data_IF_461251806839
#
_entry.id   IF_461251806839
#
_cell.length_a   1.000
_cell.length_b   1.000
_cell.length_c   1.000
_cell.angle_alpha   90.00
_cell.angle_beta   90.00
_cell.angle_gamma   90.00
#
_symmetry.space_group_name_H-M   'P 1'
#
loop_
_entity.id
_entity.type
_entity.pdbx_description
1 polymer ?
#
# COMPACT_ATOMS: atom_id res chain seq x y z
N UNK A 1 31.99 -30.20 24.76
CA UNK A 1 32.78 -30.14 23.21
C UNK A 1 31.18 -29.83 22.56
N UNK A 2 31.02 -27.93 22.33
CA UNK A 2 30.11 -28.25 20.62
C UNK A 2 30.69 -27.97 19.56
N UNK A 3 30.70 -28.55 18.75
CA UNK A 3 31.12 -28.53 17.32
C UNK A 3 29.93 -27.21 16.59
N UNK A 4 31.01 -26.26 16.37
CA UNK A 4 30.23 -25.10 15.43
C UNK A 4 30.82 -25.61 13.91
N UNK A 5 29.57 -25.21 13.24
CA UNK A 5 29.28 -25.57 11.60
C UNK A 5 30.19 -24.46 10.95
N UNK A 6 30.58 -23.94 9.94
CA UNK A 6 30.68 -23.32 9.25
C UNK A 6 29.77 -22.91 8.13
N UNK A 7 29.18 -21.49 8.17
CA UNK A 7 28.40 -20.85 7.80
C UNK A 7 29.03 -20.77 5.83
N UNK A 8 27.90 -21.62 4.87
CA UNK A 8 28.13 -21.90 3.74
C UNK A 8 28.01 -20.36 2.83
N UNK A 9 28.81 -19.66 2.34
CA UNK A 9 28.44 -18.81 1.55
C UNK A 9 27.89 -18.81 0.42
N UNK A 10 27.08 -18.61 -0.06
CA UNK A 10 26.02 -18.56 -1.47
C UNK A 10 26.39 -17.76 -1.79
N UNK A 11 26.96 -17.65 -3.69
CA UNK A 11 27.02 -16.87 -4.50
C UNK A 11 25.66 -17.10 -5.39
N UNK A 12 25.22 -16.33 -5.56
CA UNK A 12 24.27 -15.94 -6.13
C UNK A 12 23.93 -15.53 -6.92
N UNK A 13 24.47 -15.43 -8.23
CA UNK A 13 24.61 -14.15 -9.58
C UNK A 13 23.97 -13.18 -9.23
N UNK A 14 24.11 -11.91 -9.11
CA UNK A 14 22.76 -10.92 -8.74
C UNK A 14 22.80 -10.24 -10.22
N UNK A 15 21.31 -9.55 -10.50
CA UNK A 15 21.57 -8.97 -12.22
C UNK A 15 22.62 -7.51 -12.11
N UNK A 16 23.01 -7.37 -11.32
CA UNK A 16 24.32 -6.65 -12.18
C UNK A 16 25.46 -7.33 -12.67
N UNK A 17 25.71 -8.67 -12.44
CA UNK A 17 26.26 -9.52 -13.06
C UNK A 17 26.34 -9.74 -14.47
N UNK A 18 25.18 -10.21 -14.96
CA UNK A 18 24.38 -10.18 -15.98
C UNK A 18 24.43 -8.79 -16.69
N UNK A 19 24.16 -7.08 -16.44
CA UNK A 19 24.79 -6.29 -16.90
C UNK A 19 25.99 -5.86 -17.62
N UNK A 20 26.91 -6.69 -16.73
CA UNK A 20 28.37 -5.91 -16.68
C UNK A 20 28.88 -6.71 -17.96
N UNK A 21 28.46 -8.20 -18.49
CA UNK A 21 28.81 -8.43 -19.57
C UNK A 21 28.42 -8.02 -20.94
N UNK A 22 27.37 -7.38 -20.82
CA UNK A 22 26.70 -6.44 -22.16
C UNK A 22 27.20 -5.15 -22.99
N UNK A 23 27.88 -4.38 -22.07
CA UNK A 23 28.28 -3.52 -22.45
C UNK A 23 29.98 -3.08 -22.51
N UNK A 24 30.29 -4.58 -22.71
CA UNK A 24 32.07 -4.71 -22.69
C UNK A 24 32.33 -5.09 -24.21
N UNK A 25 32.01 -4.64 -25.08
CA UNK A 25 32.07 -5.30 -26.65
C UNK A 25 31.95 -4.35 -27.77
N UNK A 26 33.27 -3.54 -27.95
CA UNK A 26 33.42 -2.40 -28.59
C UNK A 26 34.84 -1.49 -27.93
N UNK A 27 36.05 -2.41 -28.66
CA UNK A 27 37.25 -2.06 -29.10
C UNK A 27 38.46 -3.13 -28.96
N UNK A 28 38.52 -3.20 -30.11
CA UNK A 28 40.23 -3.46 -30.63
C UNK A 28 41.09 -4.53 -30.42
N UNK A 29 40.52 -6.02 -31.14
CA UNK A 29 41.56 -6.83 -31.55
C UNK A 29 42.63 -7.50 -30.24
N UNK A 30 42.32 -7.97 -29.34
CA UNK A 30 43.24 -9.08 -29.59
C UNK A 30 42.55 -10.10 -28.44
N UNK A 31 42.42 -11.44 -29.75
CA UNK A 31 41.91 -12.90 -29.47
C UNK A 31 42.26 -13.42 -27.84
N UNK A 32 42.01 -14.02 -27.23
CA UNK A 32 42.00 -14.89 -26.19
C UNK A 32 42.53 -16.11 -26.63
N UNK A 33 43.14 -16.61 -25.86
CA UNK A 33 42.99 -18.13 -26.17
C UNK A 33 41.93 -18.86 -26.10
N UNK A 34 41.51 -19.59 -26.13
CA UNK A 34 40.68 -21.23 -26.18
C UNK A 34 39.49 -20.84 -25.12
N UNK A 35 38.65 -20.62 -25.37
CA UNK A 35 37.78 -20.44 -24.28
C UNK A 35 37.32 -21.76 -23.78
N UNK A 36 37.52 -21.81 -22.02
CA UNK A 36 37.21 -23.29 -21.77
C UNK A 36 35.98 -23.45 -21.57
N UNK A 37 34.81 -24.06 -22.43
CA UNK A 37 33.82 -24.69 -23.14
C UNK A 37 32.68 -24.65 -21.45
N UNK A 38 32.46 -23.81 -21.17
CA UNK A 38 31.30 -23.52 -19.69
C UNK A 38 31.38 -25.54 -20.17
N UNK A 39 31.49 -26.44 -18.74
CA UNK A 39 30.56 -27.32 -18.96
C UNK A 39 28.84 -27.01 -19.12
N UNK A 40 28.30 -27.96 -19.44
CA UNK A 40 27.10 -27.71 -19.62
C UNK A 40 26.73 -28.17 -18.47
N UNK A 41 25.94 -27.20 -18.22
CA UNK A 41 25.10 -27.52 -16.85
C UNK A 41 23.98 -28.65 -16.97
N UNK A 42 23.98 -29.72 -15.53
CA UNK A 42 23.68 -30.81 -16.23
C UNK A 42 22.11 -30.53 -16.98
N UNK A 43 21.50 -31.32 -17.62
CA UNK A 43 20.35 -31.05 -18.35
C UNK A 43 19.63 -32.10 -17.51
N UNK A 44 18.59 -31.15 -16.92
CA UNK A 44 17.61 -31.53 -15.76
C UNK A 44 16.29 -31.07 -16.49
N UNK A 45 16.01 -31.10 -17.84
CA UNK A 45 15.13 -30.83 -18.74
C UNK A 45 14.75 -32.35 -19.13
N UNK A 46 15.51 -33.23 -19.15
CA UNK A 46 15.49 -34.83 -19.10
C UNK A 46 14.68 -34.99 -17.98
N UNK A 47 14.49 -34.54 -16.81
CA UNK A 47 14.13 -35.46 -15.53
C UNK A 47 12.47 -34.91 -15.68
N UNK A 48 11.08 -35.71 -15.40
CA UNK A 48 10.22 -35.02 -14.88
C UNK A 48 9.96 -34.22 -13.72
N UNK A 49 9.44 -33.20 -13.66
CA UNK A 49 9.38 -32.46 -12.81
C UNK A 49 8.24 -32.57 -11.86
N UNK A 50 7.66 -31.90 -11.24
CA UNK A 50 6.61 -32.10 -9.95
C UNK A 50 5.21 -32.22 -10.68
N UNK A 51 4.59 -33.16 -10.23
CA UNK A 51 2.94 -33.03 -10.95
C UNK A 51 2.15 -31.66 -10.81
N UNK A 52 1.29 -31.20 -11.54
CA UNK A 52 0.25 -30.35 -10.98
C UNK A 52 -0.71 -30.65 -10.01
N UNK A 53 -0.40 -29.86 -8.90
CA UNK A 53 -1.45 -29.66 -8.01
C UNK A 53 -2.63 -29.08 -7.95
N UNK A 54 -3.67 -29.14 -7.33
CA UNK A 54 -4.80 -28.09 -6.89
C UNK A 54 -4.81 -26.84 -6.33
N UNK A 55 -3.65 -26.04 -5.88
CA UNK A 55 -3.36 -24.94 -5.34
C UNK A 55 -2.07 -24.87 -5.59
N UNK A 56 -2.23 -23.27 -6.99
CA UNK A 56 -0.25 -23.08 -6.91
C UNK A 56 0.52 -23.15 -5.65
N UNK A 57 1.71 -22.62 -5.38
CA UNK A 57 2.53 -22.77 -4.24
C UNK A 57 3.38 -21.40 -5.14
N UNK A 58 4.12 -20.39 -4.52
CA UNK A 58 5.54 -19.53 -4.46
C UNK A 58 6.82 -20.24 -4.93
N UNK A 59 7.67 -19.73 -5.73
CA UNK A 59 9.07 -20.34 -5.84
C UNK A 59 9.18 -20.47 -3.96
N UNK A 60 10.00 -21.53 -3.61
CA UNK A 60 10.86 -21.52 -2.57
C UNK A 60 11.88 -20.92 -2.35
N UNK A 61 12.20 -20.10 -3.64
CA UNK A 61 12.90 -19.36 -3.46
C UNK A 61 12.77 -17.54 -3.22
N UNK A 62 11.36 -17.57 -3.27
CA UNK A 62 11.30 -15.78 -3.79
C UNK A 62 9.80 -16.14 -2.04
N UNK A 63 10.55 -15.89 -1.04
CA UNK A 63 9.29 -15.68 0.14
C UNK A 63 9.11 -14.12 0.88
N UNK A 64 8.62 -13.63 -0.14
CA UNK A 64 7.68 -12.19 0.63
C UNK A 64 6.76 -12.45 1.65
N UNK A 65 7.03 -11.93 3.04
CA UNK A 65 6.25 -11.85 3.89
C UNK A 65 5.72 -10.66 4.73
N UNK A 66 4.93 -10.74 5.13
CA UNK A 66 4.01 -9.50 5.55
C UNK A 66 5.03 -9.35 7.15
N UNK A 67 5.21 -8.16 7.55
CA UNK A 67 5.50 -7.82 8.76
C UNK A 67 4.44 -8.17 10.07
N UNK A 68 4.23 -9.33 11.05
CA UNK A 68 2.92 -8.89 12.35
C UNK A 68 3.63 -7.77 13.13
N UNK A 69 2.67 -7.47 13.40
CA UNK A 69 2.31 -6.19 15.16
C UNK A 69 1.29 -6.49 15.28
N UNK A 70 0.84 -8.39 16.23
CA UNK A 70 -0.17 -8.56 16.85
C UNK A 70 -0.42 -7.44 18.23
N UNK A 71 -1.53 -7.49 18.44
CA UNK A 71 -2.56 -8.79 18.07
C UNK A 71 -3.74 -7.98 16.67
N UNK A 72 -3.36 -7.03 16.09
CA UNK A 72 -3.95 -6.06 15.32
C UNK A 72 -3.96 -5.58 13.70
N UNK A 73 -2.59 -5.88 13.44
CA UNK A 73 -1.65 -5.13 12.23
C UNK A 73 -0.74 -6.36 11.75
N UNK A 74 -0.59 -6.36 10.30
CA UNK A 74 0.10 -6.80 9.72
C UNK A 74 0.90 -5.93 8.22
N UNK A 75 1.77 -5.74 7.96
CA UNK A 75 2.38 -4.86 6.51
C UNK A 75 2.42 -5.83 5.88
N UNK A 76 2.26 -5.05 4.82
CA UNK A 76 2.43 -5.41 3.30
C UNK A 76 4.48 -5.35 2.60
N UNK A 77 4.45 -6.34 2.45
CA UNK A 77 6.90 -6.07 2.12
C UNK A 77 7.17 -5.39 0.88
N UNK A 78 6.76 -4.05 1.12
CA UNK A 78 6.11 -2.78 0.10
C UNK A 78 8.08 -3.16 -1.03
N UNK A 79 9.52 -3.53 -0.48
CA UNK A 79 10.07 -3.73 -0.94
C UNK A 79 10.40 -5.01 -1.63
N UNK A 80 9.61 -5.87 -1.58
CA UNK A 80 9.50 -7.43 -1.62
C UNK A 80 8.27 -7.52 -3.49
N UNK A 81 7.94 -6.96 -3.26
CA UNK A 81 6.44 -6.84 -4.18
C UNK A 81 7.18 -6.38 -6.00
N UNK A 82 6.55 -7.34 -7.00
CA UNK A 82 7.29 -6.90 -8.25
C UNK A 82 5.34 -6.49 -8.96
N UNK A 83 5.84 -5.57 -9.76
CA UNK A 83 4.34 -4.51 -10.24
C UNK A 83 3.52 -3.76 -9.40
N UNK A 84 2.79 -3.52 -9.99
CA UNK A 84 1.51 -2.44 -8.90
C UNK A 84 0.30 -3.28 -7.99
N UNK A 85 0.35 -4.54 -8.15
CA UNK A 85 -0.63 -5.04 -7.50
C UNK A 85 -0.01 -6.28 -6.07
N UNK A 86 -0.85 -5.90 -5.33
CA UNK A 86 -0.01 -6.92 -3.94
C UNK A 86 -1.16 -8.16 -3.90
N UNK A 87 -0.13 -9.50 -4.08
CA UNK A 87 -1.22 -10.31 -3.81
C UNK A 87 -2.16 -10.76 -3.00
N UNK A 88 -3.18 -10.79 -2.61
CA UNK A 88 -4.18 -10.67 -1.69
C UNK A 88 -3.69 -11.57 -0.13
N UNK A 89 -2.71 -12.36 -0.36
CA UNK A 89 -2.08 -12.88 1.06
C UNK A 89 -0.96 -12.23 1.43
N UNK A 90 -0.19 -11.31 0.52
CA UNK A 90 0.80 -10.33 1.39
C UNK A 90 -0.13 -8.73 1.73
N UNK A 91 -1.42 -8.66 1.32
CA UNK A 91 -2.35 -7.50 1.56
C UNK A 91 -2.37 -7.47 3.06
N UNK A 92 -1.91 -6.09 3.37
CA UNK A 92 -1.58 -5.84 4.91
C UNK A 92 -3.02 -6.20 5.65
N UNK A 93 -3.53 -6.31 6.90
CA UNK A 93 -4.01 -5.71 7.99
C UNK A 93 -4.21 -4.99 9.09
N UNK A 94 -5.32 -4.64 9.21
CA UNK A 94 -5.73 -3.30 10.21
C UNK A 94 -6.85 -3.66 10.97
N UNK A 95 -7.24 -4.45 12.21
CA UNK A 95 -8.50 -4.75 13.26
C UNK A 95 -8.47 -3.91 14.19
N UNK A 96 -9.66 -3.44 14.66
CA UNK A 96 -9.58 -3.11 16.29
C UNK A 96 -10.23 -4.10 17.15
N UNK A 97 -10.50 -5.32 17.03
CA UNK A 97 -10.95 -6.44 17.92
C UNK A 97 -10.20 -7.62 17.50
N UNK A 98 -9.58 -8.05 16.13
CA UNK A 98 -9.23 -9.43 15.86
C UNK A 98 -10.14 -9.71 14.80
N UNK A 99 -10.26 -10.88 14.13
CA UNK A 99 -10.81 -10.92 13.11
C UNK A 99 -12.73 -11.47 12.98
N UNK A 100 -13.30 -10.74 12.61
CA UNK A 100 -14.76 -11.46 12.62
C UNK A 100 -14.81 -12.68 11.67
N UNK A 101 -15.61 -13.17 11.83
CA UNK A 101 -15.57 -14.72 11.44
C UNK A 101 -17.18 -14.49 11.17
N UNK A 102 -17.59 -14.94 10.10
CA UNK A 102 -19.01 -14.56 9.50
C UNK A 102 -19.20 -15.63 8.03
N UNK A 103 -20.27 -16.00 8.98
CA UNK A 103 -20.99 -17.56 8.00
C UNK A 103 -21.70 -16.72 6.83
N UNK A 104 -21.14 -17.07 6.09
CA UNK A 104 -21.81 -16.09 3.88
C UNK A 104 -23.79 -16.83 4.12
N UNK A 105 -23.85 -17.41 4.56
CA UNK A 105 -25.54 -18.09 4.46
C UNK A 105 -26.49 -17.41 5.39
N UNK A 106 -25.70 -17.03 6.51
CA UNK A 106 -26.31 -16.06 7.41
C UNK A 106 -26.35 -14.12 7.39
N UNK A 107 -25.47 -14.24 6.58
CA UNK A 107 -24.84 -12.57 6.28
C UNK A 107 -26.55 -12.28 5.92
N UNK A 108 -26.30 -10.84 6.59
CA UNK A 108 -27.48 -9.09 6.20
C UNK A 108 -26.81 -8.33 6.02
N UNK A 109 -27.33 -7.87 4.93
CA UNK A 109 -27.16 -6.62 5.11
C UNK A 109 -27.93 -5.06 5.12
N UNK A 110 -28.40 -4.59 6.44
CA UNK A 110 -29.72 -4.03 6.55
C UNK A 110 -29.15 -2.10 5.94
N UNK A 111 -29.83 -1.95 4.99
CA UNK A 111 -29.83 -0.28 4.32
C UNK A 111 -31.19 0.32 4.50
N UNK A 112 -31.21 1.54 5.36
CA UNK A 112 -31.94 2.07 6.53
C UNK A 112 -31.92 3.82 6.10
N UNK A 113 -32.98 4.09 7.26
CA UNK A 113 -32.71 5.34 7.61
C UNK A 113 -33.56 6.11 6.35
N UNK A 114 -32.84 7.35 5.95
CA UNK A 114 -33.60 8.48 4.79
C UNK A 114 -33.71 7.65 3.45
N UNK A 115 -34.73 6.84 3.07
CA UNK A 115 -35.05 5.77 2.38
C UNK A 115 -36.25 5.48 1.95
N UNK A 116 -36.91 5.35 1.09
CA UNK A 116 -38.20 4.71 0.64
C UNK A 116 -38.74 3.64 1.21
N UNK A 117 -37.72 2.69 1.24
CA UNK A 117 -37.66 1.41 1.53
C UNK A 117 -36.53 0.47 1.90
N UNK A 118 -36.53 -0.16 3.68
CA UNK A 118 -35.54 0.02 3.92
C UNK A 118 -35.43 -1.65 3.71
N UNK A 119 -34.33 -1.73 3.10
CA UNK A 119 -34.20 -3.15 2.37
C UNK A 119 -32.85 -3.89 3.51
N UNK A 120 -32.97 -5.24 3.23
CA UNK A 120 -31.95 -6.07 3.76
C UNK A 120 -31.64 -7.41 2.90
N UNK A 121 -30.20 -7.16 2.65
CA UNK A 121 -29.94 -8.04 1.27
C UNK A 121 -28.75 -8.59 1.74
N UNK A 122 -28.73 -10.19 1.63
CA UNK A 122 -28.04 -11.39 1.35
C UNK A 122 -26.82 -11.07 0.72
N UNK A 123 -25.74 -11.64 0.62
CA UNK A 123 -24.51 -11.88 -0.35
C UNK A 123 -25.35 -12.07 -2.10
N UNK A 124 -25.91 -13.06 -1.81
CA UNK A 124 -26.20 -13.70 -3.10
C UNK A 124 -27.45 -12.45 -3.83
N UNK A 125 -28.06 -11.58 -2.94
CA UNK A 125 -28.98 -10.39 -3.81
C UNK A 125 -28.11 -9.33 -3.85
N UNK A 126 -26.69 -9.01 -3.25
CA UNK A 126 -25.51 -8.07 -4.41
C UNK A 126 -24.85 -8.36 -5.03
N UNK A 127 -24.77 -9.72 -5.20
CA UNK A 127 -24.16 -10.51 -6.64
C UNK A 127 -24.80 -10.36 -8.06
N UNK A 128 -26.36 -10.17 -7.39
CA UNK A 128 -27.21 -10.39 -8.54
C UNK A 128 -27.31 -8.57 -9.61
N UNK A 129 -26.79 -7.72 -8.64
CA UNK A 129 -26.38 -6.17 -8.99
C UNK A 129 -25.60 -6.41 -10.59
N UNK A 130 -25.68 -5.42 -10.69
CA UNK A 130 -24.35 -5.16 -12.33
C UNK A 130 -22.78 -5.10 -11.46
N UNK A 131 -21.87 -6.13 -11.34
CA UNK A 131 -20.80 -5.86 -10.71
C UNK A 131 -20.07 -4.80 -12.31
N UNK A 132 -18.51 -4.30 -10.94
CA UNK A 132 -18.12 -3.41 -11.61
C UNK A 132 -16.50 -3.79 -10.89
N UNK A 133 -15.45 -4.06 -11.37
CA UNK A 133 -13.94 -3.89 -11.28
C UNK A 133 -13.30 -3.13 -11.27
N UNK A 134 -12.57 -2.74 -10.13
CA UNK A 134 -11.43 -1.64 -9.87
C UNK A 134 -10.02 -1.61 -9.26
N UNK A 135 -8.74 -1.38 -10.12
CA UNK A 135 -8.02 -1.21 -9.03
C UNK A 135 -7.59 0.05 -7.99
N UNK A 136 -7.41 0.17 -7.01
CA UNK A 136 -7.02 1.08 -6.19
C UNK A 136 -6.12 0.73 -4.65
N UNK A 137 -6.05 1.58 -4.19
CA UNK A 137 -4.92 1.45 -2.87
C UNK A 137 -6.04 1.61 -2.08
N UNK A 138 -5.90 0.89 -0.86
CA UNK A 138 -5.91 1.02 0.28
C UNK A 138 -4.99 1.30 1.36
N UNK A 139 -4.93 2.43 2.42
CA UNK A 139 -4.10 2.65 3.19
C UNK A 139 -4.69 2.84 4.78
N UNK A 140 -4.21 2.46 5.68
CA UNK A 140 -4.69 3.08 6.64
C UNK A 140 -4.42 4.46 7.06
N UNK A 141 -5.07 5.01 7.89
CA UNK A 141 -4.82 6.56 8.04
C UNK A 141 -3.16 6.56 9.57
N UNK A 142 -3.15 5.73 10.02
CA UNK A 142 -2.07 5.36 11.03
C UNK A 142 -0.87 5.11 10.38
N UNK A 143 -0.52 5.26 8.49
CA UNK A 143 0.51 4.46 7.87
C UNK A 143 1.60 5.23 7.97
N UNK A 144 2.30 5.67 9.20
CA UNK A 144 3.86 6.30 9.55
C UNK A 144 4.20 5.58 10.70
N UNK A 145 5.73 4.70 10.93
CA UNK A 145 6.47 4.49 12.10
C UNK A 145 8.00 4.75 11.97
N UNK A 146 8.60 5.47 10.92
CA UNK A 146 9.36 5.60 10.65
C UNK A 146 10.07 6.35 12.06
N UNK A 147 10.62 5.58 12.52
CA UNK A 147 11.25 6.27 13.96
C UNK A 147 12.63 5.25 14.79
N UNK A 148 13.52 4.61 14.04
CA UNK A 148 14.54 3.94 14.31
C UNK A 148 15.33 3.63 12.45
N UNK A 149 17.00 3.85 12.51
CA UNK A 149 17.42 3.73 11.62
C UNK A 149 17.39 2.60 10.69
N UNK A 150 17.49 1.30 11.62
CA UNK A 150 16.99 0.05 10.95
C UNK A 150 15.39 -0.53 10.87
N UNK A 151 15.17 0.79 9.92
CA UNK A 151 13.54 0.05 9.52
C UNK A 151 13.32 0.43 8.07
N UNK A 152 12.83 -0.73 7.80
CA UNK A 152 12.74 -1.12 6.34
C UNK A 152 11.49 -0.17 5.67
N UNK A 153 11.38 -0.66 4.42
CA UNK A 153 9.95 -0.21 3.57
C UNK A 153 8.54 0.11 4.12
N UNK A 154 8.95 -1.21 4.74
CA UNK A 154 7.27 -1.92 4.91
C UNK A 154 7.24 -1.64 6.60
N UNK A 155 8.40 -1.14 7.51
CA UNK A 155 7.93 -0.64 8.82
C UNK A 155 7.64 0.59 8.78
N UNK A 156 8.51 1.29 7.55
CA UNK A 156 8.24 2.55 8.02
C UNK A 156 6.52 2.93 7.31
N UNK A 157 5.81 2.33 6.27
CA UNK A 157 4.89 2.63 5.51
C UNK A 157 3.87 1.45 4.58
N UNK A 158 4.26 0.01 5.33
CA UNK A 158 3.49 -0.94 5.00
C UNK A 158 2.29 -1.23 5.18
N UNK A 159 1.23 -0.35 5.98
CA UNK A 159 -0.15 -0.49 6.06
C UNK A 159 -0.77 0.22 4.75
N UNK A 160 -0.52 0.14 3.12
CA UNK A 160 -0.53 0.35 2.30
C UNK A 160 -1.13 -0.78 1.28
N UNK A 161 -1.72 -1.18 0.57
CA UNK A 161 -1.95 -2.49 -0.30
C UNK A 161 -2.52 -1.96 -1.65
N UNK A 162 -2.29 -2.63 -2.64
CA UNK A 162 -3.09 -1.92 -3.95
C UNK A 162 -3.35 -3.23 -4.60
N UNK A 163 -4.81 -3.59 -4.87
CA UNK A 163 -5.59 -5.23 -5.19
C UNK A 163 -6.84 -4.59 -6.32
N UNK A 164 -7.31 -5.15 -7.62
CA UNK A 164 -8.39 -5.22 -7.93
C UNK A 164 -9.21 -5.83 -7.33
N UNK A 165 -10.50 -4.77 -6.93
CA UNK A 165 -11.72 -5.24 -6.45
C UNK A 165 -12.55 -5.44 -7.05
N UNK A 166 -13.75 -6.06 -6.77
CA UNK A 166 -14.72 -6.70 -7.69
C UNK A 166 -15.98 -6.54 -6.70
N UNK A 167 -16.83 -5.88 -7.31
CA UNK A 167 -18.41 -5.46 -6.02
C UNK A 167 -19.27 -5.17 -7.09
N UNK A 168 -20.37 -3.96 -6.28
CA UNK A 168 -21.54 -3.43 -6.85
C UNK A 168 -21.08 -1.83 -6.18
N UNK A 169 -21.82 -1.06 -7.05
CA UNK A 169 -21.94 0.39 -7.07
C UNK A 169 -22.38 0.86 -5.96
N UNK A 170 -21.92 1.57 -4.63
CA UNK A 170 -22.99 1.53 -3.81
C UNK A 170 -24.00 3.09 -3.95
N UNK A 171 -24.16 3.66 -5.27
CA UNK A 171 -25.17 4.46 -5.96
C UNK A 171 -26.42 3.32 -6.65
N UNK A 172 -25.78 2.11 -7.12
CA UNK A 172 -26.66 1.02 -7.71
C UNK A 172 -27.57 0.50 -6.20
N UNK A 173 -26.82 0.50 -5.12
CA UNK A 173 -27.79 -0.18 -3.83
C UNK A 173 -28.74 1.19 -2.94
N UNK A 174 -27.88 2.32 -3.29
CA UNK A 174 -28.48 3.59 -3.09
C UNK A 174 -29.58 4.07 -4.05
N UNK A 175 -30.33 3.50 -5.02
CA UNK A 175 -31.32 3.51 -5.92
C UNK A 175 -32.08 2.58 -5.49
N UNK A 176 -31.72 1.22 -5.80
CA UNK A 176 -32.50 0.35 -4.89
C UNK A 176 -33.55 0.76 -3.98
N UNK A 177 -32.62 0.99 -2.86
CA UNK A 177 -33.42 1.28 -1.46
C UNK A 177 -34.21 2.81 -1.62
N UNK A 178 -34.37 3.56 -2.83
CA UNK A 178 -35.07 4.65 -2.80
C UNK A 178 -33.95 5.83 -1.72
N UNK A 179 -32.89 5.90 -2.06
CA UNK A 179 -32.40 6.78 -1.09
C UNK A 179 -33.16 8.38 -1.71
N UNK A 180 -33.22 9.08 -0.21
CA UNK A 180 -33.76 10.27 -0.35
C UNK A 180 -32.86 11.29 -0.57
N UNK A 181 -33.47 12.42 -1.66
CA UNK A 181 -32.30 13.46 -2.09
C UNK A 181 -31.63 14.40 -1.36
N UNK A 182 -32.31 14.44 0.09
CA UNK A 182 -31.94 15.15 1.66
C UNK A 182 -31.02 14.37 2.06
N UNK A 183 -30.75 13.03 2.03
CA UNK A 183 -29.20 12.03 2.64
C UNK A 183 -28.39 12.67 2.05
N UNK A 184 -27.38 13.37 2.82
CA UNK A 184 -25.88 13.94 2.73
C UNK A 184 -25.37 13.07 3.42
N UNK A 185 -25.49 12.22 4.58
CA UNK A 185 -24.16 11.64 4.81
C UNK A 185 -25.08 9.66 5.11
N UNK A 186 -23.97 8.77 5.36
CA UNK A 186 -24.39 7.52 5.84
C UNK A 186 -23.61 6.61 6.72
N UNK A 187 -24.12 6.20 7.69
CA UNK A 187 -23.13 5.45 8.94
C UNK A 187 -23.08 4.08 8.30
N UNK A 188 -21.32 3.36 8.29
CA UNK A 188 -21.55 2.48 8.13
C UNK A 188 -20.81 1.52 9.10
N UNK A 189 -21.58 0.47 9.05
CA UNK A 189 -21.11 -0.71 10.22
C UNK A 189 -20.78 -1.47 10.14
N UNK A 190 -19.40 -2.22 10.62
CA UNK A 190 -18.94 -3.62 10.57
C UNK A 190 -19.81 -4.60 11.72
N UNK A 191 -19.52 -6.07 11.18
CA UNK A 191 -20.07 -6.96 12.23
C UNK A 191 -18.46 -7.12 13.27
N UNK A 192 -17.86 -6.50 13.34
CA UNK A 192 -16.65 -6.95 14.27
C UNK A 192 -17.11 -6.78 15.58
N UNK A 193 -16.40 -7.25 16.26
CA UNK A 193 -16.58 -6.91 18.15
C UNK A 193 -16.29 -5.82 18.41
N UNK A 194 -15.37 -5.00 17.76
CA UNK A 194 -15.50 -3.45 17.91
C UNK A 194 -16.77 -2.60 17.35
N UNK A 195 -17.58 -3.11 16.40
CA UNK A 195 -18.78 -2.90 16.23
C UNK A 195 -18.14 -1.34 15.38
N UNK A 196 -17.24 -1.65 14.46
CA UNK A 196 -16.83 -0.39 13.54
C UNK A 196 -17.24 0.64 12.84
N UNK A 197 -17.99 1.63 13.16
CA UNK A 197 -18.46 2.54 12.64
C UNK A 197 -18.13 3.97 11.85
N UNK A 198 -18.43 3.95 10.78
CA UNK A 198 -17.70 5.46 10.00
C UNK A 198 -18.97 6.39 9.54
N UNK A 199 -18.78 7.34 9.53
CA UNK A 199 -19.73 8.94 8.76
C UNK A 199 -19.45 9.03 7.99
N UNK A 200 -19.71 8.75 6.58
CA UNK A 200 -19.29 8.86 5.40
C UNK A 200 -20.51 10.51 5.09
N UNK A 201 -19.48 10.84 4.14
CA UNK A 201 -20.25 12.18 3.10
C UNK A 201 -21.22 11.72 2.10
N UNK A 202 -22.15 11.01 1.57
CA UNK A 202 -22.46 10.85 0.45
C UNK A 202 -21.78 11.64 -0.92
N UNK A 203 -21.66 13.21 -1.32
CA UNK A 203 -21.64 13.37 -2.14
C UNK A 203 -20.21 13.43 -2.71
N UNK A 204 -19.46 12.97 -1.52
CA UNK A 204 -17.85 12.83 -1.74
C UNK A 204 -17.33 11.90 -2.37
N UNK A 205 -18.29 10.68 -1.97
CA UNK A 205 -17.53 8.92 -2.39
C UNK A 205 -18.40 8.10 -3.21
N UNK A 206 -20.19 9.09 -3.41
CA UNK A 206 -21.24 7.94 -3.87
C UNK A 206 -20.68 7.61 -5.46
N UNK A 207 -19.44 8.24 -6.48
CA UNK A 207 -19.61 8.13 -7.62
C UNK A 207 -18.27 7.02 -7.77
N UNK A 208 -17.25 6.43 -6.88
CA UNK A 208 -16.74 5.86 -6.75
C UNK A 208 -16.16 4.17 -5.54
N UNK A 209 -17.55 4.47 -4.62
CA UNK A 209 -17.96 4.08 -3.62
C UNK A 209 -18.50 2.68 -4.03
N UNK A 210 -18.09 1.49 -3.92
CA UNK A 210 -18.82 0.31 -3.90
C UNK A 210 -18.55 -0.51 -2.67
N UNK A 211 -19.71 -1.56 -2.76
CA UNK A 211 -19.88 -3.15 -2.39
C UNK A 211 -18.91 -4.12 -2.64
N UNK A 212 -17.81 -4.51 -2.23
CA UNK A 212 -16.56 -4.94 -2.73
C UNK A 212 -17.27 -6.59 -2.06
N UNK A 213 -17.26 -7.50 -3.00
CA UNK A 213 -16.88 -9.00 -2.52
C UNK A 213 -16.39 -10.13 -3.13
N UNK A 214 -15.30 -9.40 -4.00
CA UNK A 214 -14.06 -9.78 -4.33
C UNK A 214 -12.65 -9.07 -4.57
N UNK A 215 -11.63 -9.98 -4.87
CA UNK A 215 -10.06 -9.21 -4.85
C UNK A 215 -9.44 -10.18 -5.36
N UNK A 216 -8.64 -9.49 -6.52
CA UNK A 216 -7.59 -10.08 -7.36
C UNK A 216 -8.37 -11.62 -7.92
N UNK A 217 -9.82 -11.24 -8.24
CA UNK A 217 -10.11 -12.47 -9.30
C UNK A 217 -10.68 -14.07 -7.90
N UNK A 218 -10.33 -13.85 -6.47
CA UNK A 218 -11.15 -14.66 -5.67
C UNK A 218 -12.10 -14.16 -4.68
N UNK A 219 -13.04 -14.57 -3.67
CA UNK A 219 -13.17 -13.90 -2.68
C UNK A 219 -12.86 -13.44 -2.16
N UNK A 220 -13.40 -12.23 -1.12
CA UNK A 220 -12.73 -11.41 -0.19
C UNK A 220 -12.16 -12.60 0.89
N UNK A 221 -10.58 -12.24 1.36
CA UNK A 221 -10.06 -13.28 2.34
C UNK A 221 -10.90 -12.44 3.89
N UNK A 222 -11.18 -13.02 4.93
CA UNK A 222 -11.44 -13.01 6.24
C UNK A 222 -11.14 -11.67 6.33
N UNK A 223 -9.84 -11.61 5.91
CA UNK A 223 -8.84 -10.39 7.16
C UNK A 223 -8.93 -9.22 6.54
N UNK A 224 -9.85 -9.14 4.93
CA UNK A 224 -10.45 -8.20 4.36
C UNK A 224 -11.79 -7.94 4.04
N UNK A 225 -12.12 -8.70 4.99
CA UNK A 225 -13.76 -7.92 5.43
C UNK A 225 -14.95 -8.79 4.66
N UNK A 226 -14.79 -10.66 4.54
CA UNK A 226 -15.59 -11.43 3.71
C UNK A 226 -16.80 -11.37 4.52
N UNK A 227 -17.93 -11.41 3.99
CA UNK A 227 -18.02 -11.96 2.91
C UNK A 227 -18.70 -10.69 1.42
N UNK A 228 -18.49 -9.02 2.39
CA UNK A 228 -18.58 -7.88 1.93
C UNK A 228 -18.09 -6.60 2.86
N UNK A 229 -17.56 -5.89 2.17
CA UNK A 229 -16.99 -4.88 2.61
C UNK A 229 -17.11 -3.68 1.83
N UNK A 230 -17.21 -2.62 2.53
CA UNK A 230 -17.54 -1.22 1.74
C UNK A 230 -16.12 -0.86 1.13
N UNK A 231 -16.42 -0.47 0.06
CA UNK A 231 -15.21 0.38 -0.64
C UNK A 231 -14.62 1.74 -1.25
N UNK A 232 -14.42 2.93 -0.71
CA UNK A 232 -14.12 4.05 -0.78
C UNK A 232 -13.06 4.40 -1.22
N UNK A 233 -12.33 4.31 -2.61
CA UNK A 233 -10.86 4.12 -3.26
C UNK A 233 -10.04 5.68 -2.92
N UNK A 234 -9.36 6.31 -2.64
CA UNK A 234 -9.02 7.09 -2.15
C UNK A 234 -8.84 7.77 -0.39
N UNK A 235 -10.17 7.29 0.09
CA UNK A 235 -10.43 7.81 1.52
C UNK A 235 -9.66 6.55 2.48
N UNK A 236 -9.57 7.22 3.73
CA UNK A 236 -8.65 6.43 4.56
C UNK A 236 -9.03 5.11 4.54
N UNK A 237 -8.56 4.30 4.86
CA UNK A 237 -8.75 2.70 4.82
C UNK A 237 -10.01 2.13 6.11
N UNK A 238 -10.14 2.76 7.47
CA UNK A 238 -10.59 2.95 8.01
C UNK A 238 -12.53 3.56 7.79
N UNK A 239 -12.58 3.91 7.05
CA UNK A 239 -13.84 4.30 6.44
C UNK A 239 -14.35 3.21 5.39
N UNK A 240 -13.36 2.46 4.78
CA UNK A 240 -13.62 1.33 4.07
C UNK A 240 -14.23 0.23 5.04
N UNK A 241 -14.80 0.41 5.66
CA UNK A 241 -15.85 -0.62 6.63
C UNK A 241 -15.68 -2.05 6.11
N UNK A 242 -15.38 -3.30 6.91
CA UNK A 242 -15.16 -4.50 6.95
C UNK A 242 -16.16 -5.42 7.38
N UNK A 243 -16.63 -6.38 7.04
CA UNK A 243 -17.97 -7.27 7.52
C UNK A 243 -19.04 -6.11 6.99
N UNK A 244 -19.36 -5.25 6.24
CA UNK A 244 -20.26 -4.60 6.16
C UNK A 244 -21.65 -4.65 6.91
N UNK A 245 -22.09 -4.50 7.69
CA UNK A 245 -23.58 -5.31 8.48
C UNK A 245 -24.74 -4.57 8.20
N UNK A 246 -24.58 -3.11 7.93
CA UNK A 246 -25.89 -2.12 8.25
C UNK A 246 -25.53 -0.33 7.45
N UNK A 247 -25.87 -0.25 6.84
CA UNK A 247 -25.75 1.55 6.43
C UNK A 247 -27.16 1.83 6.86
N UNK A 248 -26.88 2.94 7.42
CA UNK A 248 -28.14 4.30 7.98
C UNK A 248 -28.11 5.52 7.13
N UNK A 249 -28.82 6.25 6.69
CA UNK A 249 -28.37 7.18 5.78
C UNK A 249 -29.38 8.22 6.33
N UNK A 250 -28.65 9.63 6.48
CA UNK A 250 -28.99 10.94 7.09
C UNK A 250 -28.88 12.04 6.57
N UNK A 251 -29.22 13.24 7.00
CA UNK A 251 -28.83 14.57 6.56
C UNK A 251 -28.03 14.98 7.51
N UNK A 252 -27.51 14.71 8.44
CA UNK A 252 -26.16 14.90 9.28
C UNK A 252 -25.19 13.95 9.32
N UNK A 253 -23.85 14.37 9.79
CA UNK A 253 -23.21 13.49 10.14
C UNK A 253 -23.51 12.43 11.37
N UNK A 254 -22.78 11.58 11.58
CA UNK A 254 -22.89 10.87 13.14
C UNK A 254 -21.40 11.00 13.16
N UNK A 255 -21.98 11.34 15.22
CA UNK A 255 -20.95 11.43 15.79
C UNK A 255 -20.93 10.07 16.50
N UNK A 256 -19.78 9.35 15.86
CA UNK A 256 -19.55 8.07 16.28
C UNK A 256 -18.22 7.80 16.99
N UNK A 257 -17.94 7.03 17.88
CA UNK A 257 -16.96 6.86 19.07
C UNK A 257 -15.47 7.27 17.77
N UNK A 258 -15.53 6.82 16.51
CA UNK A 258 -14.42 6.57 15.83
C UNK A 258 -14.38 8.34 15.56
N UNK A 259 -15.85 8.81 14.74
CA UNK A 259 -15.41 10.33 14.65
C UNK A 259 -15.18 11.26 15.99
N UNK A 260 -15.35 11.03 16.89
CA UNK A 260 -14.74 12.47 18.32
C UNK A 260 -13.80 11.59 18.93
N UNK A 261 -13.04 10.29 18.83
CA UNK A 261 -11.98 9.96 19.74
C UNK A 261 -11.14 9.27 19.76
N UNK A 262 -11.00 8.80 18.26
CA UNK A 262 -10.34 8.29 17.69
C UNK A 262 -9.85 8.83 16.16
N UNK A 263 -10.39 8.87 15.24
CA UNK A 263 -9.73 9.29 13.98
C UNK A 263 -10.22 11.13 13.32
N UNK A 264 -9.54 12.35 14.75
CA UNK A 264 -9.66 13.60 14.87
C UNK A 264 -8.25 14.37 14.70
N UNK A 265 -7.98 15.08 14.29
CA UNK A 265 -6.47 16.04 14.52
C UNK A 265 -6.83 16.94 15.22
N UNK A 266 -5.92 16.52 16.40
CA UNK A 266 -5.86 17.60 17.21
C UNK A 266 -4.69 18.57 16.60
N UNK A 267 -5.51 20.02 16.44
CA UNK A 267 -5.19 21.43 16.59
C UNK A 267 -4.43 21.97 17.44
N UNK A 268 -3.61 23.17 17.13
CA UNK A 268 -2.21 23.97 17.66
C UNK A 268 -3.35 24.93 18.83
N UNK A 269 -4.52 25.47 18.18
CA UNK A 269 -5.48 26.40 18.89
C UNK A 269 -6.55 25.26 19.97
N UNK A 270 -6.17 24.09 20.35
CA UNK A 270 -6.92 23.02 21.37
C UNK A 270 -8.18 22.67 20.71
N UNK A 271 -8.86 22.57 19.54
CA UNK A 271 -9.94 22.22 18.70
C UNK A 271 -9.29 20.73 17.94
N UNK A 272 -10.26 20.52 17.67
CA UNK A 272 -9.72 19.40 16.52
C UNK A 272 -10.62 19.33 15.52
N UNK A 273 -10.15 18.92 14.14
CA UNK A 273 -10.24 18.30 12.83
C UNK A 273 -11.02 17.10 12.23
N UNK A 274 -11.99 17.13 12.73
CA UNK A 274 -12.99 15.77 12.09
C UNK A 274 -13.01 15.39 10.53
N UNK A 275 -13.32 14.53 10.41
CA UNK A 275 -13.40 14.00 8.83
C UNK A 275 -12.40 14.46 7.56
N UNK A 276 -11.36 14.10 8.13
CA UNK A 276 -9.89 14.27 7.17
C UNK A 276 -9.80 12.78 6.49
N UNK A 277 -10.76 12.90 5.51
CA UNK A 277 -11.07 11.62 5.00
C UNK A 277 -9.99 11.13 3.89
N UNK A 278 -9.56 11.94 3.03
CA UNK A 278 -8.73 11.75 1.37
C UNK A 278 -7.22 11.32 2.10
N UNK A 279 -6.92 10.21 1.23
CA UNK A 279 -5.19 10.22 1.29
C UNK A 279 -4.85 10.94 0.81
N UNK A 280 -3.93 12.08 1.49
CA UNK A 280 -2.47 12.63 0.59
C UNK A 280 -1.75 11.92 -0.18
N UNK A 281 -0.77 12.44 -1.25
CA UNK A 281 0.36 12.26 -2.30
C UNK A 281 0.82 11.79 -1.35
N UNK A 282 2.01 10.79 -1.28
CA UNK A 282 2.75 10.17 -1.01
C UNK A 282 3.93 9.00 -1.94
N UNK A 283 5.10 9.16 -1.07
CA UNK A 283 6.06 8.57 -2.23
C UNK A 283 6.83 7.73 -0.85
N UNK A 284 7.59 6.39 -1.26
CA UNK A 284 8.11 5.72 -0.63
C UNK A 284 9.59 5.17 -1.72
N UNK A 285 10.65 5.51 -1.20
CA UNK A 285 11.65 4.59 -1.94
C UNK A 285 12.08 3.37 -1.45
N UNK A 286 11.65 2.19 -2.04
CA UNK A 286 11.62 0.48 -1.73
C UNK A 286 13.25 0.13 -2.12
N UNK A 287 13.87 0.67 -3.08
CA UNK A 287 15.02 0.16 -2.94
C UNK A 287 16.08 1.39 -3.57
N UNK A 288 17.33 1.45 -3.08
CA UNK A 288 17.74 1.18 -2.07
C UNK A 288 17.18 1.93 -0.59
N UNK A 289 17.39 0.87 -0.28
CA UNK A 289 16.41 0.91 1.22
C UNK A 289 17.52 -0.13 2.40
N UNK A 290 17.09 -0.33 3.95
CA UNK A 290 17.49 -0.62 4.75
C UNK A 290 16.89 -2.23 5.27
N UNK A 291 17.96 -3.08 4.77
CA UNK A 291 18.98 -3.24 5.51
C UNK A 291 20.19 -3.65 4.19
N UNK A 292 19.84 -3.17 2.95
CA UNK A 292 20.91 -3.02 1.70
C UNK A 292 22.00 -2.21 1.53
N UNK A 293 23.42 -3.15 1.13
CA UNK A 293 24.23 -1.95 1.25
C UNK A 293 24.80 -2.11 -0.25
N UNK A 294 25.21 -0.76 -0.91
CA UNK A 294 25.35 -0.35 -2.43
C UNK A 294 26.53 -0.57 -2.55
N UNK A 295 27.08 -0.45 -4.12
CA UNK A 295 28.26 -0.20 -4.27
C UNK A 295 28.53 1.25 -4.72
N UNK A 296 29.47 1.70 -5.03
CA UNK A 296 30.25 3.17 -6.14
C UNK A 296 29.56 2.30 -7.60
N UNK A 297 28.87 3.77 -8.16
CA UNK A 297 28.65 2.96 -9.47
C UNK A 297 27.23 3.65 -9.79
N UNK A 298 26.77 2.53 -10.51
CA UNK A 298 25.19 2.53 -11.30
C UNK A 298 24.36 2.06 -10.06
N UNK A 299 23.21 2.78 -9.66
CA UNK A 299 21.90 2.34 -9.01
C UNK A 299 21.20 2.81 -9.39
N UNK A 300 19.98 2.15 -9.36
CA UNK A 300 18.92 2.15 -9.45
C UNK A 300 17.80 2.49 -8.56
N UNK A 301 17.64 3.73 -8.02
CA UNK A 301 16.52 4.34 -7.29
C UNK A 301 15.50 3.70 -7.58
N UNK A 302 14.37 3.03 -6.77
CA UNK A 302 13.08 2.18 -7.21
C UNK A 302 11.88 2.69 -5.96
N UNK A 303 10.60 3.02 -6.35
CA UNK A 303 10.02 3.19 -5.42
C UNK A 303 8.27 2.94 -5.37
N UNK A 304 7.51 3.27 -5.08
CA UNK A 304 5.80 3.25 -5.06
C UNK A 304 5.57 4.67 -4.63
N UNK A 305 4.29 5.19 -5.37
CA UNK A 305 4.24 6.84 -5.07
C UNK A 305 2.03 6.44 -5.33
N UNK A 306 1.66 7.25 -4.62
CA UNK A 306 0.24 7.38 -4.68
C UNK A 306 -0.30 8.71 -4.11
N UNK A 307 -1.84 8.65 -4.52
CA UNK A 307 -2.50 9.79 -3.66
C UNK A 307 -4.07 9.76 -4.18
N UNK A 308 -4.82 9.89 -2.78
CA UNK A 308 -6.49 9.55 -2.98
C UNK A 308 -6.96 10.88 -3.63
N UNK A 309 -6.16 11.93 -3.69
CA UNK A 309 -7.02 12.88 -4.60
C UNK A 309 -6.93 12.80 -6.03
N UNK A 310 -6.19 11.34 -6.89
CA UNK A 310 -6.51 11.17 -8.13
C UNK A 310 -5.34 10.51 -8.74
N UNK A 311 -4.74 11.18 -10.14
CA UNK A 311 -2.99 10.35 -10.42
C UNK A 311 -2.02 11.09 -9.63
N UNK A 312 -0.98 9.80 -9.32
CA UNK A 312 0.28 10.70 -9.11
C UNK A 312 1.02 11.44 -10.63
N UNK A 313 1.40 12.71 -10.66
CA UNK A 313 1.31 13.27 -11.65
C UNK A 313 2.62 13.55 -12.25
N UNK A 314 3.62 12.83 -11.35
CA UNK A 314 5.00 13.01 -10.77
C UNK A 314 5.57 12.50 -9.24
N UNK A 315 6.84 12.35 -10.04
CA UNK A 315 7.93 11.52 -8.67
C UNK A 315 8.61 11.98 -8.88
N UNK A 316 9.51 13.11 -7.81
CA UNK A 316 10.68 13.76 -7.51
C UNK A 316 11.68 13.23 -7.00
N UNK A 317 12.95 12.81 -7.16
CA UNK A 317 13.64 12.50 -6.26
C UNK A 317 15.38 13.26 -6.10
N UNK A 318 15.80 13.54 -4.78
CA UNK A 318 16.49 13.94 -4.51
C UNK A 318 17.91 12.89 -3.90
N UNK A 319 19.26 12.92 -4.49
CA UNK A 319 20.60 12.74 -4.14
C UNK A 319 21.31 13.22 -3.09
N UNK A 320 20.58 14.78 -2.51
CA UNK A 320 21.38 15.31 -1.75
C UNK A 320 21.02 16.03 -0.62
N UNK A 321 19.74 15.11 -0.22
CA UNK A 321 18.99 15.16 1.43
C UNK A 321 18.49 16.41 1.17
N UNK A 322 17.35 16.94 -0.36
CA UNK A 322 16.42 17.04 -0.68
C UNK A 322 16.72 18.79 -1.07
N UNK A 323 18.13 18.66 -1.54
CA UNK A 323 18.74 20.05 -1.91
C UNK A 323 18.14 20.30 -3.43
N UNK A 324 18.48 19.56 -4.21
CA UNK A 324 18.08 19.47 -5.97
C UNK A 324 17.06 18.09 -5.91
N UNK A 325 16.38 18.53 -6.60
CA UNK A 325 14.96 17.42 -7.06
C UNK A 325 15.03 17.43 -8.58
N UNK A 326 14.94 15.68 -8.89
CA UNK A 326 14.80 15.33 -10.57
C UNK A 326 13.86 14.46 -10.90
N UNK A 327 13.34 14.73 -11.38
CA UNK A 327 12.05 13.73 -11.96
C UNK A 327 12.25 12.47 -12.19
N UNK A 328 11.86 11.03 -11.71
CA UNK A 328 11.73 9.95 -12.09
C UNK A 328 11.21 9.64 -13.17
N UNK A 329 10.73 8.39 -13.57
CA UNK A 329 10.22 8.06 -14.33
C UNK A 329 9.22 7.13 -13.83
N UNK A 330 7.87 7.18 -14.40
CA UNK A 330 6.70 6.35 -13.64
C UNK A 330 6.58 5.26 -14.95
N UNK A 331 6.17 4.22 -14.24
CA UNK A 331 5.81 3.07 -14.54
C UNK A 331 4.49 3.07 -15.74
N UNK A 332 4.06 2.80 -16.37
CA UNK A 332 2.53 2.74 -17.12
C UNK A 332 1.94 1.42 -17.05
N UNK A 333 0.66 1.51 -16.81
CA UNK A 333 -0.09 2.41 -16.55
C UNK A 333 -0.12 3.39 -15.45
N UNK A 334 -0.18 4.58 -14.88
CA UNK A 334 -0.93 5.03 -14.22
C UNK A 334 -1.66 5.61 -13.78
N UNK A 335 -2.79 4.90 -12.95
CA UNK A 335 -4.38 4.99 -12.25
C UNK A 335 -4.96 5.71 -11.53
N UNK A 336 -5.99 6.76 -11.15
CA UNK A 336 -6.29 7.52 -10.17
C UNK A 336 -6.33 6.07 -9.04
N UNK A 337 -6.24 7.00 -7.79
CA UNK A 337 -6.07 6.34 -6.44
C UNK A 337 -5.55 5.01 -6.48
N UNK A 338 -4.53 4.95 -7.17
CA UNK A 338 -4.30 3.83 -7.45
C UNK A 338 -2.15 4.00 -7.07
N UNK A 339 -1.44 2.80 -6.47
CA UNK A 339 0.03 2.97 -7.12
C UNK A 339 0.61 2.96 -8.09
N UNK A 340 1.64 3.77 -8.16
CA UNK A 340 2.40 4.26 -9.16
C UNK A 340 4.16 3.78 -8.89
N UNK A 341 4.54 2.62 -9.57
CA UNK A 341 5.97 2.52 -9.19
C UNK A 341 6.77 3.77 -10.45
N UNK A 342 8.50 4.11 -9.37
CA UNK A 342 9.09 5.07 -10.22
C UNK A 342 10.33 3.97 -10.63
N UNK A 343 10.81 4.73 -11.03
CA UNK A 343 12.34 4.53 -11.55
C UNK A 343 13.60 5.77 -11.55
N UNK A 344 14.57 5.87 -10.76
CA UNK A 344 15.52 6.80 -11.09
C UNK A 344 16.67 5.84 -11.21
N UNK A 345 17.68 6.23 -12.51
CA UNK A 345 19.13 5.77 -12.93
C UNK A 345 19.74 6.88 -12.25
N UNK A 346 20.54 6.02 -11.03
CA UNK A 346 21.80 7.31 -10.43
C UNK A 346 23.24 6.67 -10.48
N UNK A 347 23.87 7.75 -10.72
CA UNK A 347 25.18 7.49 -10.74
C UNK A 347 25.70 7.71 -9.26
N UNK A 348 25.95 6.84 -8.28
CA UNK A 348 26.51 7.11 -6.83
C UNK A 348 28.12 6.80 -6.97
N UNK A 349 28.72 8.48 -6.31
CA UNK A 349 30.24 8.56 -6.21
C UNK A 349 30.84 7.75 -5.09
N UNK A 350 30.16 7.16 -4.32
CA UNK A 350 30.66 6.70 -3.00
C UNK A 350 30.61 7.67 -1.75
N UNK A 351 30.06 8.76 -1.82
CA UNK A 351 29.80 9.88 -0.53
C UNK A 351 29.04 9.48 0.19
N UNK A 352 28.85 9.51 1.49
CA UNK A 352 27.62 9.73 2.19
C UNK A 352 26.86 10.72 1.79
N UNK A 353 25.75 10.58 1.37
CA UNK A 353 24.55 11.08 1.02
C UNK A 353 23.09 10.55 1.60
N UNK A 354 21.67 11.56 1.34
CA UNK A 354 20.62 11.27 1.87
C UNK A 354 19.97 11.01 0.25
N UNK A 355 19.29 9.87 0.09
CA UNK A 355 18.31 9.73 -0.96
C UNK A 355 16.58 9.98 -0.22
N UNK A 356 16.27 10.67 -1.51
CA UNK A 356 14.47 11.16 -1.12
C UNK A 356 13.67 11.02 -1.94
N UNK A 357 12.54 10.84 -1.97
CA UNK A 357 11.58 10.87 -2.77
C UNK A 357 10.20 11.83 -2.52
N UNK A 358 9.61 12.42 -3.43
CA UNK A 358 8.52 13.29 -3.17
C UNK A 358 7.53 13.08 -3.98
N UNK A 359 5.84 13.33 -3.55
CA UNK A 359 5.08 12.78 -5.02
C UNK A 359 4.40 14.47 -5.13
N UNK A 360 4.08 14.43 -6.00
CA UNK A 360 2.91 15.03 -6.83
C UNK A 360 1.80 14.98 -7.44
N UNK A 361 0.56 15.28 -7.19
CA UNK A 361 -0.50 14.40 -7.52
C UNK A 361 -1.09 15.43 -8.71
N UNK A 362 -2.31 15.10 -9.17
CA UNK A 362 -3.05 16.21 -10.49
C UNK A 362 -3.52 17.22 -9.72
N UNK A 363 -3.81 17.12 -8.58
CA UNK A 363 -4.29 18.70 -7.55
C UNK A 363 -3.22 19.41 -8.10
N UNK A 364 -2.01 19.18 -7.68
CA UNK A 364 -0.96 19.86 -7.84
C UNK A 364 -0.33 19.76 -5.88
N UNK A 365 -0.46 18.72 -5.55
CA UNK A 365 -0.48 18.58 -4.32
C UNK A 365 1.17 18.33 -4.22
N UNK A 366 1.67 18.32 -2.96
CA UNK A 366 3.03 18.26 -3.35
C UNK A 366 3.37 17.59 -1.53
N UNK A 367 3.70 16.36 -1.61
CA UNK A 367 3.71 15.85 -0.08
C UNK A 367 5.39 16.54 0.56
N UNK A 368 4.77 17.04 1.42
CA UNK A 368 5.77 18.46 2.84
C UNK A 368 6.63 17.30 2.93
N UNK A 369 7.62 17.80 4.08
CA UNK A 369 8.14 17.68 5.33
C UNK A 369 7.52 17.29 6.29
N UNK A 370 8.37 16.92 7.35
CA UNK A 370 7.21 16.23 8.58
C UNK A 370 7.22 17.62 8.86
N UNK A 371 7.97 18.79 9.08
CA UNK A 371 8.14 20.22 10.10
C UNK A 371 6.29 20.62 9.49
N UNK A 372 6.27 20.70 8.56
CA UNK A 372 5.31 21.48 7.53
C UNK A 372 3.86 20.69 8.11
N UNK A 373 3.83 19.14 8.36
CA UNK A 373 3.05 18.78 8.53
C UNK A 373 2.61 18.84 10.10
N UNK A 374 3.30 18.83 10.73
CA UNK A 374 3.33 19.63 12.21
C UNK A 374 2.67 20.87 12.70
N UNK A 375 2.90 21.95 11.60
CA UNK A 375 2.60 23.11 11.27
C UNK A 375 1.00 23.15 10.80
N UNK A 376 0.79 22.36 10.07
CA UNK A 376 -0.40 22.20 10.02
C UNK A 376 -1.83 21.78 10.34
N UNK A 377 -1.38 20.89 10.93
CA UNK A 377 -2.17 19.51 11.86
C UNK A 377 -1.46 19.08 13.08
N UNK A 378 -0.52 19.94 13.52
CA UNK A 378 -0.88 19.56 15.42
C UNK A 378 0.45 18.58 15.40
N UNK A 379 1.27 18.91 16.38
CA UNK A 379 2.44 18.40 17.18
C UNK A 379 1.84 16.78 17.62
N UNK A 380 0.75 17.08 18.03
CA UNK A 380 0.15 15.31 18.66
C UNK A 380 -0.67 14.75 17.57
N UNK A 381 -0.86 15.40 15.85
CA UNK A 381 -1.57 14.22 14.92
C UNK A 381 -0.59 12.98 14.92
N UNK A 382 -1.60 11.66 14.74
CA UNK A 382 -1.15 10.63 14.44
C UNK A 382 -1.62 9.92 13.30
N UNK A 383 -2.41 10.82 12.45
CA UNK A 383 -3.70 10.05 11.77
C UNK A 383 -2.75 10.97 10.23
N UNK A 384 -2.76 10.27 9.14
CA UNK A 384 -2.92 11.18 7.88
C UNK A 384 -1.26 11.59 7.88
N UNK A 385 -0.43 11.27 8.57
CA UNK A 385 1.47 11.59 7.98
C UNK A 385 1.96 11.03 7.19
N UNK A 386 1.88 12.15 6.00
CA UNK A 386 2.55 11.35 4.69
C UNK A 386 3.68 12.46 4.48
N UNK A 387 4.86 12.82 5.46
CA UNK A 387 5.87 13.21 5.00
C UNK A 387 7.29 12.67 3.73
N UNK A 388 7.86 13.70 4.12
CA UNK A 388 9.11 13.41 2.88
C UNK A 388 9.45 12.18 3.77
N UNK A 389 10.13 10.83 3.34
CA UNK A 389 10.95 9.87 3.73
C UNK A 389 12.45 9.47 3.10
N UNK A 390 13.29 9.60 3.63
CA UNK A 390 14.37 8.87 2.82
C UNK A 390 15.45 8.45 3.44
N UNK A 391 16.65 8.04 2.83
CA UNK A 391 17.72 6.57 2.88
C UNK A 391 18.84 7.34 3.59
N UNK A 392 19.77 7.26 4.42
CA UNK A 392 21.01 7.91 4.88
C UNK A 392 22.03 6.54 4.05
N UNK A 393 23.09 6.99 3.01
CA UNK A 393 23.62 6.03 2.93
C UNK A 393 25.21 6.36 3.44
N UNK A 394 25.77 5.29 3.65
CA UNK A 394 27.49 5.97 4.63
C UNK A 394 28.24 5.78 3.24
N UNK A 395 29.17 5.91 3.26
CA UNK A 395 31.08 6.10 2.61
C UNK A 395 30.83 4.32 2.22
N UNK A 396 30.18 3.51 2.79
CA UNK A 396 31.02 1.82 2.60
C UNK A 396 29.78 1.48 1.91
N UNK A 397 28.62 2.16 1.86
CA UNK A 397 26.78 1.70 0.90
C UNK A 397 25.98 1.63 1.81
N UNK A 398 26.12 1.17 3.29
CA UNK A 398 24.85 0.71 4.22
C UNK A 398 24.07 2.27 4.12
N UNK A 399 22.91 0.97 3.80
CA UNK A 399 21.38 2.53 3.74
C UNK A 399 20.84 1.90 5.08
N UNK A 400 20.07 3.16 5.55
CA UNK A 400 19.25 3.36 7.13
C UNK A 400 18.34 4.04 6.44
N UNK A 401 17.62 4.16 7.42
CA UNK A 401 16.36 5.10 7.46
C UNK A 401 16.79 6.92 7.92
N UNK A 402 16.14 7.59 7.25
CA UNK A 402 16.85 8.91 7.33
C UNK A 402 15.72 9.52 8.83
N UNK A 403 16.16 8.69 9.89
CA UNK A 403 15.06 9.08 11.23
C UNK A 403 15.05 10.68 11.28
N UNK A 404 16.27 10.95 11.17
CA UNK A 404 16.56 12.61 11.60
C UNK A 404 15.56 13.81 10.97
N UNK A 405 15.15 13.09 9.69
CA UNK A 405 14.51 14.13 8.78
C UNK A 405 13.18 14.13 9.23
N UNK A 406 12.48 13.18 10.00
CA UNK A 406 10.93 12.69 10.75
C UNK A 406 10.86 13.07 11.93
N UNK A 407 11.82 13.30 12.94
CA UNK A 407 12.13 13.43 13.96
C UNK A 407 11.52 15.19 14.20
N UNK A 408 10.39 15.36 14.76
CA UNK A 408 10.25 16.75 15.31
C UNK A 408 9.85 17.44 16.55
#
# INVERSE_FOLDING_TARGET
>A
MRKTRPAGHRDGLTRRALLRTTLGAAALGVMPDATQAQEPSPDTTKRWGRLPNALGARSPAENPRRTLNPPTSSRTPLQDLQGTLTPSDLHYERHHSGLAVVDPRAYRLLVHGMVDRPLTFTLDDIKRFPAVTRTCFLECSGNFFGTREETTPQDVCGLTSQTEWTGVMLSTIFSEVGAHAGATWFLAEGQDAAVMTRSIPIKEVLGEAMLAYAQNGEALRPEQGYPVRLLLPGVEGNASVKWLRRMKLSDRPFMTREETSKYTDPLADGTARQFSLVMDARSVITSPAYPETIEKGFVEIRGIAWSGRGLVRRVEISTDGGRTWKAATLQQPVLPKAHARFRYAWQWDGRPTEIVSRAVDETGYVQPEMSALRSARGRRTRYHLNPVTGWTIAADGRVRFAVERVRV
#
